data_IF_403849613986
#
_entry.id   IF_403849613986
#
_cell.length_a   1.000
_cell.length_b   1.000
_cell.length_c   1.000
_cell.angle_alpha   90.00
_cell.angle_beta   90.00
_cell.angle_gamma   90.00
#
_symmetry.space_group_name_H-M   'P 1'
#
loop_
_entity.id
_entity.type
_entity.pdbx_description
1 polymer ?
#
# COMPACT_ATOMS: atom_id res chain seq x y z
N UNK A 1 16.50 9.68 22.88
CA UNK A 1 14.98 9.92 22.50
C UNK A 1 14.51 9.07 21.81
N UNK A 2 13.85 8.17 22.36
CA UNK A 2 12.68 7.14 21.31
C UNK A 2 11.83 7.73 20.40
N UNK A 3 12.22 8.05 19.66
CA UNK A 3 11.27 9.10 17.96
C UNK A 3 10.85 7.30 17.47
N UNK A 4 9.42 7.20 18.26
CA UNK A 4 8.97 5.68 17.73
C UNK A 4 7.74 6.70 16.69
N UNK A 5 8.65 6.20 15.19
CA UNK A 5 7.43 6.71 14.05
C UNK A 5 6.50 5.84 14.10
N UNK A 6 5.35 6.07 13.02
CA UNK A 6 4.51 5.31 12.62
C UNK A 6 4.17 3.98 12.72
N UNK A 7 5.59 3.47 12.17
CA UNK A 7 5.77 2.14 11.88
C UNK A 7 6.30 1.15 13.41
N UNK A 8 6.87 1.80 14.25
CA UNK A 8 7.34 1.26 15.13
C UNK A 8 5.91 1.25 16.95
N UNK A 9 4.69 2.16 16.27
CA UNK A 9 3.79 2.21 17.09
C UNK A 9 3.15 0.79 16.49
N UNK A 10 2.93 0.96 15.45
CA UNK A 10 1.50 -0.08 14.59
C UNK A 10 2.58 -1.45 14.84
N UNK A 11 3.77 -1.62 14.95
CA UNK A 11 4.38 -3.02 14.95
C UNK A 11 4.14 -3.17 16.58
N UNK A 12 4.27 -2.23 17.05
CA UNK A 12 4.03 -2.67 19.19
C UNK A 12 2.66 -3.30 19.66
N UNK A 13 1.71 -2.30 18.53
CA UNK A 13 0.33 -2.29 18.67
C UNK A 13 0.04 -3.93 18.20
N UNK A 14 0.80 -4.41 17.08
CA UNK A 14 0.03 -5.76 16.57
C UNK A 14 0.72 -6.71 17.31
N UNK A 15 2.23 -6.44 18.29
CA UNK A 15 2.49 -8.04 18.98
C UNK A 15 1.69 -7.85 20.38
N UNK A 16 1.12 -6.49 20.77
CA UNK A 16 0.84 -6.90 21.80
C UNK A 16 -0.80 -7.03 21.58
N UNK A 17 -1.76 -6.97 20.78
CA UNK A 17 -2.75 -6.69 20.91
C UNK A 17 -3.42 -7.78 19.75
N UNK A 18 -2.39 -8.52 18.63
CA UNK A 18 -2.42 -8.37 17.75
C UNK A 18 -4.18 -9.29 16.86
N UNK A 19 -4.34 -10.39 17.73
CA UNK A 19 -5.66 -10.75 17.41
C UNK A 19 -7.37 -10.05 17.95
N UNK A 20 -6.62 -8.90 18.66
CA UNK A 20 -7.55 -8.06 18.77
C UNK A 20 -7.68 -6.95 17.69
N UNK A 21 -6.82 -6.58 17.14
CA UNK A 21 -6.75 -5.66 16.22
C UNK A 21 -7.21 -6.44 14.81
N UNK A 22 -8.40 -5.47 14.36
CA UNK A 22 -8.85 -6.32 12.90
C UNK A 22 -8.53 -5.15 11.81
N UNK A 23 -7.19 -5.76 10.84
CA UNK A 23 -6.90 -4.44 9.99
C UNK A 23 -8.02 -4.55 8.65
N UNK A 24 -8.71 -3.09 8.85
CA UNK A 24 -9.68 -2.72 7.94
C UNK A 24 -8.97 -2.01 6.63
N UNK A 25 -9.74 -2.12 5.68
CA UNK A 25 -9.69 -1.42 4.19
C UNK A 25 -9.06 0.38 4.32
N UNK A 26 -9.54 0.78 5.63
CA UNK A 26 -8.93 2.34 5.66
C UNK A 26 -7.71 2.54 6.49
N UNK A 27 -7.51 1.69 6.86
CA UNK A 27 -6.22 1.21 7.91
C UNK A 27 -4.99 1.02 6.56
N UNK A 28 -5.47 0.21 5.81
CA UNK A 28 -4.05 0.37 4.59
C UNK A 28 -4.67 1.36 3.68
N UNK A 29 -6.10 2.03 3.41
CA UNK A 29 -6.07 3.14 3.16
C UNK A 29 -4.90 4.27 3.06
N UNK A 30 -5.15 4.46 4.69
CA UNK A 30 -4.12 5.16 5.47
C UNK A 30 -2.62 4.90 5.88
N UNK A 31 -2.47 3.85 5.54
CA UNK A 31 -0.59 3.17 5.20
C UNK A 31 -0.02 3.33 3.55
N UNK A 32 -1.25 3.19 2.73
CA UNK A 32 -1.15 3.51 1.80
C UNK A 32 -1.14 4.85 1.44
N UNK A 33 -1.70 6.12 1.78
CA UNK A 33 -1.74 7.85 1.55
C UNK A 33 -0.25 7.96 2.46
N UNK A 34 0.13 7.36 3.51
CA UNK A 34 1.56 7.80 4.40
C UNK A 34 2.65 7.58 3.52
N UNK A 35 2.99 9.32 3.71
CA UNK A 35 4.14 9.80 2.81
C UNK A 35 5.63 9.84 3.50
N UNK A 36 5.81 9.16 4.61
CA UNK A 36 6.46 8.96 5.37
C UNK A 36 7.44 7.59 5.59
N UNK A 37 6.22 6.31 6.39
CA UNK A 37 6.63 4.91 6.68
C UNK A 37 5.56 4.07 5.48
N UNK A 38 4.54 4.72 5.00
CA UNK A 38 3.54 4.02 4.20
C UNK A 38 3.75 2.93 3.58
N UNK A 39 5.08 2.51 2.85
CA UNK A 39 5.83 1.45 2.49
C UNK A 39 5.71 0.35 3.58
N UNK A 40 6.91 0.96 4.54
CA UNK A 40 7.07 -0.10 5.57
C UNK A 40 5.46 -0.56 6.54
N UNK A 41 5.10 0.33 6.54
CA UNK A 41 3.63 0.02 7.35
C UNK A 41 3.21 -1.16 6.30
N UNK A 42 2.99 -1.11 5.42
CA UNK A 42 1.85 -2.15 4.29
C UNK A 42 2.85 -3.01 4.48
N UNK A 43 4.01 -3.38 4.58
CA UNK A 43 4.73 -4.54 4.37
C UNK A 43 4.45 -5.18 5.83
N UNK A 44 4.41 -4.48 7.36
CA UNK A 44 4.61 -5.14 7.96
C UNK A 44 2.63 -6.00 8.25
N UNK A 45 1.98 -5.10 8.14
CA UNK A 45 0.57 -5.32 7.64
C UNK A 45 0.12 -6.33 7.11
N UNK A 46 0.97 -6.94 6.02
CA UNK A 46 1.17 -7.75 4.75
C UNK A 46 1.84 -9.19 5.25
N UNK A 47 2.67 -8.90 6.16
CA UNK A 47 3.59 -9.94 6.49
C UNK A 47 3.01 -10.38 7.51
N UNK A 48 2.21 -9.58 8.63
CA UNK A 48 1.43 -10.10 9.97
C UNK A 48 0.64 -10.34 9.94
N UNK A 49 -0.59 -9.90 8.47
CA UNK A 49 -2.02 -10.03 8.99
C UNK A 49 -2.20 -10.62 7.38
N UNK A 50 -1.51 -11.01 6.46
CA UNK A 50 -1.81 -11.28 5.40
C UNK A 50 -2.62 -12.24 4.68
N UNK A 51 -3.66 -13.03 5.06
CA UNK A 51 -4.27 -13.54 5.21
C UNK A 51 -5.61 -13.36 5.28
N UNK A 52 -5.42 -12.24 6.24
CA UNK A 52 -6.79 -11.04 6.49
C UNK A 52 -7.21 -10.29 6.02
N UNK A 53 -6.45 -9.90 5.24
CA UNK A 53 -5.79 -8.21 4.34
C UNK A 53 -6.67 -8.74 3.01
N UNK A 54 -7.48 -8.42 2.09
CA UNK A 54 -8.03 -7.85 1.01
C UNK A 54 -7.86 -6.33 0.40
N UNK A 55 -6.66 -6.51 -0.59
CA UNK A 55 -6.48 -5.25 -1.39
C UNK A 55 -7.17 -4.60 -1.96
N UNK A 56 -7.92 -4.01 -2.24
CA UNK A 56 -8.99 -3.17 -2.34
C UNK A 56 -8.35 -2.03 -3.71
N UNK A 57 -9.14 -1.93 -4.72
CA UNK A 57 -9.23 -1.02 -5.84
C UNK A 57 -8.85 0.50 -4.63
N UNK A 58 -9.34 1.18 -3.86
CA UNK A 58 -9.52 2.02 -2.96
C UNK A 58 -7.80 1.52 -2.45
N UNK A 59 -7.60 0.80 -1.91
CA UNK A 59 -5.90 1.01 -1.31
C UNK A 59 -4.96 1.34 -2.47
N UNK A 60 -5.42 1.00 -3.48
CA UNK A 60 -4.19 0.74 -4.92
C UNK A 60 -4.27 2.12 -5.27
N UNK A 61 -5.46 2.62 -5.24
CA UNK A 61 -5.48 3.73 -5.99
C UNK A 61 -4.66 5.21 -5.00
N UNK A 62 -4.92 4.68 -3.38
CA UNK A 62 -4.24 5.68 -2.51
C UNK A 62 -2.70 5.60 -2.89
N UNK A 63 -2.49 4.32 -3.08
CA UNK A 63 -1.28 3.85 -3.13
C UNK A 63 -0.79 4.64 -4.53
N UNK A 64 -1.23 4.42 -5.77
CA UNK A 64 -1.34 5.17 -6.70
C UNK A 64 -0.86 6.83 -6.82
N UNK A 65 -1.70 7.29 -5.76
CA UNK A 65 -1.60 8.76 -5.27
C UNK A 65 -0.48 9.45 -4.75
N UNK A 66 -0.13 8.08 -4.08
CA UNK A 66 1.01 8.44 -3.13
C UNK A 66 1.94 9.56 -3.55
N UNK A 67 2.53 10.55 -3.53
CA UNK A 67 3.41 11.59 -4.05
C UNK A 67 5.33 10.92 -3.48
N UNK A 68 5.58 10.21 -2.83
CA UNK A 68 6.65 9.68 -1.81
C UNK A 68 7.00 9.12 -2.01
N UNK A 69 6.53 7.40 -2.10
CA UNK A 69 6.68 6.28 -1.95
C UNK A 69 5.77 5.75 -2.65
N UNK A 70 4.74 6.16 -3.75
CA UNK A 70 3.79 5.39 -4.15
C UNK A 70 4.45 4.66 -5.35
N UNK A 71 5.14 4.57 -5.65
CA UNK A 71 6.11 3.59 -6.62
C UNK A 71 6.00 2.56 -6.04
N UNK A 72 6.86 2.53 -4.66
CA UNK A 72 7.39 1.30 -4.11
C UNK A 72 6.86 0.57 -3.16
N UNK A 73 5.03 1.29 -2.96
CA UNK A 73 4.07 0.44 -2.23
C UNK A 73 3.35 -0.20 -3.20
N UNK A 74 3.15 0.18 -4.88
CA UNK A 74 2.68 -0.37 -6.01
C UNK A 74 3.91 -1.42 -5.86
N UNK A 75 4.55 -1.60 -6.25
CA UNK A 75 5.56 -2.51 -6.50
C UNK A 75 5.61 -3.69 -5.43
N UNK A 76 5.41 -3.29 -3.89
CA UNK A 76 5.08 -4.30 -2.70
C UNK A 76 3.77 -4.89 -3.07
N UNK A 77 2.73 -4.10 -2.89
CA UNK A 77 1.51 -4.66 -3.46
C UNK A 77 1.65 -5.84 -4.79
N UNK A 78 1.87 -5.40 -5.92
CA UNK A 78 1.86 -6.21 -7.58
C UNK A 78 3.00 -7.77 -7.02
N UNK A 79 4.00 -7.30 -6.18
CA UNK A 79 5.00 -8.97 -5.63
C UNK A 79 4.10 -9.63 -4.65
N UNK A 80 3.31 -9.23 -4.06
CA UNK A 80 2.49 -10.16 -2.75
C UNK A 80 0.99 -10.39 -3.26
N UNK A 81 0.69 -9.37 -4.24
CA UNK A 81 -0.68 -10.21 -4.43
C UNK A 81 -1.47 -8.99 -5.64
N UNK A 82 -0.67 -9.16 -6.75
CA UNK A 82 -0.58 -9.36 -8.15
C UNK A 82 -1.87 -9.75 -8.37
N UNK A 83 -2.39 -11.01 -8.30
CA UNK A 83 -3.47 -11.78 -8.18
C UNK A 83 -4.48 -11.42 -8.17
N UNK A 84 -4.58 -10.79 -6.68
CA UNK A 84 -5.86 -9.70 -6.23
C UNK A 84 -5.84 -8.84 -6.88
N UNK A 85 -5.20 -7.51 -7.78
CA UNK A 85 -4.69 -6.41 -7.98
C UNK A 85 -5.74 -6.08 -9.24
N UNK A 86 -6.47 -5.46 -9.47
CA UNK A 86 -7.66 -5.64 -10.80
C UNK A 86 -7.08 -3.64 -10.78
N UNK A 87 -6.13 -3.28 -12.30
CA UNK A 87 -5.87 -2.53 -12.90
C UNK A 87 -7.33 -1.74 -13.46
N UNK A 88 -7.37 -0.64 -12.57
CA UNK A 88 -8.83 0.21 -13.04
C UNK A 88 -8.98 1.68 -13.82
N UNK A 89 -9.44 2.20 -14.35
CA UNK A 89 -9.31 3.25 -15.02
C UNK A 89 -8.99 4.37 -14.10
N UNK A 90 -9.68 4.04 -12.91
CA UNK A 90 -9.50 5.05 -11.47
C UNK A 90 -8.10 4.90 -10.59
N UNK A 91 -7.71 3.69 -10.72
CA UNK A 91 -6.46 3.67 -10.30
C UNK A 91 -5.37 4.74 -11.32
N UNK A 92 -5.32 3.58 -12.35
CA UNK A 92 -4.72 4.69 -13.60
C UNK A 92 -5.08 6.50 -13.44
N UNK A 93 -6.16 7.16 -13.44
CA UNK A 93 -6.04 8.28 -13.45
C UNK A 93 -5.50 8.64 -11.79
N UNK A 94 -5.57 8.12 -10.61
CA UNK A 94 -4.54 8.57 -9.44
C UNK A 94 -2.69 8.55 -10.10
N UNK A 95 -2.80 7.25 -10.83
CA UNK A 95 -1.36 7.27 -11.02
C UNK A 95 -0.89 8.63 -12.16
N UNK A 96 -1.75 8.71 -12.99
CA UNK A 96 -1.64 10.03 -14.31
C UNK A 96 -1.63 11.51 -13.29
N UNK A 97 -2.35 11.48 -12.38
CA UNK A 97 -2.66 12.76 -11.59
C UNK A 97 -1.24 12.90 -10.11
N UNK A 98 -0.20 12.40 -10.09
CA UNK A 98 0.60 11.89 -9.22
C UNK A 98 2.12 12.51 -9.89
N UNK A 99 1.73 13.87 -10.12
CA UNK A 99 3.08 14.68 -10.73
C UNK A 99 4.42 14.62 -9.96
N UNK A 100 4.91 13.85 -8.88
CA UNK A 100 6.33 12.96 -8.37
C UNK A 100 6.44 11.75 -8.33
N UNK A 101 5.58 10.83 -8.96
CA UNK A 101 5.78 9.35 -8.56
C UNK A 101 4.75 8.46 -10.06
N UNK A 102 3.91 9.42 -10.11
CA UNK A 102 3.19 9.23 -11.78
C UNK A 102 3.46 8.28 -12.72
N UNK A 103 4.74 8.95 -12.76
CA UNK A 103 5.46 8.29 -14.33
C UNK A 103 6.09 6.64 -14.02
N UNK A 104 6.78 6.64 -12.63
CA UNK A 104 7.10 5.28 -12.06
C UNK A 104 6.14 4.63 -11.62
N UNK A 105 5.07 4.65 -10.90
CA UNK A 105 3.78 4.28 -10.74
C UNK A 105 3.20 3.93 -12.62
N UNK A 106 2.83 3.90 -12.64
CA UNK A 106 2.26 3.77 -14.31
C UNK A 106 3.21 3.06 -14.79
N UNK A 107 4.63 3.23 -15.03
CA UNK A 107 5.02 1.98 -15.71
C UNK A 107 4.61 0.84 -15.32
N UNK A 108 4.71 0.47 -13.75
CA UNK A 108 4.69 -1.09 -13.17
C UNK A 108 2.96 -1.31 -13.42
N UNK A 109 2.00 -0.41 -13.27
CA UNK A 109 1.29 -0.93 -13.54
C UNK A 109 0.66 -1.17 -14.90
N UNK A 110 1.33 -0.76 -15.74
CA UNK A 110 1.55 -1.37 -17.38
C UNK A 110 2.39 -2.67 -17.59
N UNK A 111 3.49 -2.87 -16.81
CA UNK A 111 3.88 -3.83 -17.21
C UNK A 111 3.13 -5.45 -16.70
N UNK A 112 2.65 -5.01 -15.57
CA UNK A 112 1.24 -6.06 -14.87
C UNK A 112 0.43 -6.25 -16.01
N UNK A 113 0.01 -5.99 -16.46
CA UNK A 113 -1.33 -5.73 -17.68
C UNK A 113 -0.68 -6.36 -18.64
N UNK A 114 0.82 -6.56 -18.84
CA UNK A 114 1.13 -7.33 -20.06
C UNK A 114 1.58 -8.51 -19.77
N UNK A 115 1.42 -8.99 -18.26
CA UNK A 115 1.56 -10.50 -17.70
C UNK A 115 0.31 -10.56 -17.56
N UNK A 116 -0.80 -10.33 -17.43
CA UNK A 116 -2.37 -10.85 -17.47
C UNK A 116 -2.62 -11.08 -18.94
#
# INVERSE_FOLDING_TARGET
>A
GNRIDGKGIIALLLEQRGDQIQITEDVLKKAAENTQNGKEIMALLLEQRGDQIQITEDVVKAAAGNRIDGKGIIALLLWQRGDQIQITEDVVKAAAGNLWNGKEVMALLLEQRGDQ
#
